data_IF_745917374690
#
_entry.id   IF_745917374690
#
_cell.length_a   1.000
_cell.length_b   1.000
_cell.length_c   1.000
_cell.angle_alpha   90.00
_cell.angle_beta   90.00
_cell.angle_gamma   90.00
#
_symmetry.space_group_name_H-M   'P 1'
#
loop_
_entity.id
_entity.type
_entity.pdbx_description
1 polymer ?
#
# COMPACT_ATOMS: atom_id res chain seq x y z
N UNK A 1 3.87 -11.49 43.62
CA UNK A 1 4.21 -10.54 42.61
C UNK A 1 4.30 -11.38 41.68
N UNK A 2 3.82 -10.99 40.92
CA UNK A 2 4.31 -11.88 39.22
C UNK A 2 5.10 -10.96 38.96
N UNK A 3 6.43 -11.05 38.55
CA UNK A 3 7.09 -10.36 37.61
C UNK A 3 7.25 -10.55 36.66
N UNK A 4 6.36 -9.48 36.04
CA UNK A 4 6.34 -9.47 34.52
C UNK A 4 7.46 -9.12 33.85
N UNK A 5 7.85 -9.73 33.09
CA UNK A 5 8.86 -10.37 32.48
C UNK A 5 9.06 -9.43 31.33
N UNK A 6 9.28 -7.86 31.24
CA UNK A 6 9.17 -6.94 30.14
C UNK A 6 10.04 -7.31 29.31
N UNK A 7 10.11 -8.26 28.81
CA UNK A 7 11.43 -8.69 27.52
C UNK A 7 11.57 -7.77 26.41
N UNK A 8 10.28 -7.11 26.23
CA UNK A 8 10.08 -6.08 25.02
C UNK A 8 10.04 -4.50 25.32
N UNK A 9 11.13 -4.03 25.79
CA UNK A 9 11.79 -2.54 25.68
C UNK A 9 11.05 -1.80 24.40
N UNK A 10 10.29 -0.73 24.95
CA UNK A 10 10.30 0.38 24.02
C UNK A 10 10.63 0.34 22.30
N UNK A 11 12.05 0.67 22.84
CA UNK A 11 13.27 0.56 21.63
C UNK A 11 13.37 -0.51 20.83
N UNK A 12 13.22 -1.69 21.55
CA UNK A 12 13.03 -2.95 20.62
C UNK A 12 11.61 -3.25 19.59
N UNK A 13 10.28 -2.37 20.14
CA UNK A 13 9.20 -2.65 19.24
C UNK A 13 9.23 -1.58 18.34
N UNK A 14 10.04 -0.83 18.56
CA UNK A 14 10.58 0.22 17.57
C UNK A 14 11.14 0.02 16.14
N UNK A 15 12.18 -0.44 16.74
CA UNK A 15 12.86 -1.56 15.98
C UNK A 15 12.51 -2.55 14.68
N UNK A 16 11.69 -3.34 15.50
CA UNK A 16 10.88 -4.05 15.04
C UNK A 16 9.73 -3.88 14.08
N UNK A 17 9.09 -2.92 14.40
CA UNK A 17 7.99 -1.72 13.50
C UNK A 17 8.96 -1.94 12.68
N UNK A 18 9.87 -1.13 12.45
CA UNK A 18 10.57 -0.62 11.33
C UNK A 18 11.19 -1.44 10.04
N UNK A 19 11.68 -2.54 10.95
CA UNK A 19 12.00 -4.05 10.07
C UNK A 19 10.74 -4.29 9.00
N UNK A 20 9.81 -4.85 9.87
CA UNK A 20 8.13 -4.61 8.79
C UNK A 20 7.90 -3.76 7.58
N UNK A 21 8.37 -2.61 8.34
CA UNK A 21 8.04 -1.29 7.14
C UNK A 21 8.90 -1.88 5.98
N UNK A 22 10.13 -2.01 6.82
CA UNK A 22 11.21 -2.50 4.82
C UNK A 22 11.03 -3.38 4.55
N UNK A 23 10.57 -4.41 5.26
CA UNK A 23 10.65 -5.73 4.83
C UNK A 23 9.11 -5.83 3.50
N UNK A 24 7.80 -4.80 4.18
CA UNK A 24 6.77 -4.81 3.24
C UNK A 24 7.16 -3.55 2.18
N UNK A 25 8.04 -2.34 1.88
CA UNK A 25 8.34 -1.86 0.90
C UNK A 25 8.96 -2.75 -0.13
N UNK A 26 10.13 -3.21 0.26
CA UNK A 26 10.90 -4.41 -0.47
C UNK A 26 9.96 -5.17 -1.49
N UNK A 27 9.27 -5.89 -0.66
CA UNK A 27 7.97 -6.54 -1.45
C UNK A 27 6.97 -6.45 -2.28
N UNK A 28 6.44 -5.35 -1.80
CA UNK A 28 5.58 -4.20 -2.58
C UNK A 28 6.38 -3.98 -3.97
N UNK A 29 7.37 -3.24 -3.50
CA UNK A 29 8.27 -2.67 -4.74
C UNK A 29 8.54 -3.87 -5.85
N UNK A 30 8.91 -5.67 -5.21
CA UNK A 30 9.39 -6.61 -5.84
C UNK A 30 7.97 -6.93 -6.77
N UNK A 31 6.89 -6.78 -6.33
CA UNK A 31 6.04 -7.62 -6.66
C UNK A 31 5.51 -6.20 -8.07
N UNK A 32 5.49 -4.75 -7.70
CA UNK A 32 5.41 -4.29 -8.49
C UNK A 32 6.43 -4.00 -9.59
N UNK A 33 7.36 -4.54 -9.54
CA UNK A 33 8.86 -5.11 -10.45
C UNK A 33 8.24 -6.01 -11.70
N UNK A 34 7.48 -7.12 -11.04
CA UNK A 34 6.97 -8.62 -11.36
C UNK A 34 5.96 -7.92 -12.25
N UNK A 35 4.69 -7.15 -12.07
CA UNK A 35 3.91 -7.06 -12.65
C UNK A 35 4.42 -5.84 -14.30
N UNK A 36 4.92 -5.13 -13.74
CA UNK A 36 5.38 -4.37 -14.96
C UNK A 36 6.46 -5.40 -16.03
N UNK A 37 7.14 -6.82 -15.55
CA UNK A 37 7.66 -7.53 -16.39
C UNK A 37 6.30 -8.41 -16.58
N UNK A 38 5.56 -8.89 -16.26
CA UNK A 38 4.81 -9.42 -17.05
C UNK A 38 3.85 -9.16 -17.52
N UNK A 39 3.63 -7.53 -18.01
CA UNK A 39 3.07 -6.94 -18.44
C UNK A 39 3.70 -6.73 -19.95
N UNK A 40 4.68 -6.27 -19.65
CA UNK A 40 5.70 -5.86 -21.03
C UNK A 40 6.11 -7.25 -21.90
N UNK A 41 6.82 -7.65 -20.51
CA UNK A 41 7.36 -9.05 -21.66
C UNK A 41 6.32 -10.34 -21.92
N UNK A 42 5.42 -10.35 -21.12
CA UNK A 42 4.73 -11.52 -21.12
C UNK A 42 3.21 -11.28 -21.86
N UNK A 43 2.54 -9.97 -22.24
CA UNK A 43 1.76 -9.48 -22.21
C UNK A 43 0.64 -10.36 -21.79
N UNK A 44 0.80 -10.42 -20.25
CA UNK A 44 -0.67 -10.90 -19.40
C UNK A 44 -1.08 -9.95 -18.50
N UNK A 45 -2.00 -9.78 -18.08
CA UNK A 45 -2.83 -8.83 -17.07
C UNK A 45 -2.82 -9.66 -15.65
N UNK A 46 -1.61 -8.71 -15.27
CA UNK A 46 -1.25 -9.39 -14.11
C UNK A 46 -2.22 -8.76 -12.63
N UNK A 47 -3.29 -8.95 -12.69
CA UNK A 47 -4.57 -8.79 -11.44
C UNK A 47 -4.68 -9.51 -10.82
N UNK A 48 -3.93 -10.50 -10.33
CA UNK A 48 -3.40 -11.49 -9.57
C UNK A 48 -2.74 -10.33 -8.08
N UNK A 49 -1.51 -10.10 -8.75
CA UNK A 49 -0.46 -9.18 -8.36
C UNK A 49 -0.78 -8.15 -7.72
N UNK A 50 -1.40 -7.27 -8.84
CA UNK A 50 -2.27 -6.43 -8.06
C UNK A 50 -3.08 -6.11 -7.17
N UNK A 51 -3.94 -7.56 -7.17
CA UNK A 51 -5.06 -7.63 -6.29
C UNK A 51 -4.14 -7.72 -4.99
N UNK A 52 -3.48 -8.65 -4.75
CA UNK A 52 -2.35 -8.57 -3.33
C UNK A 52 -2.21 -7.38 -2.80
N UNK A 53 -0.83 -6.58 -3.79
CA UNK A 53 -0.82 -5.02 -3.27
C UNK A 53 -2.19 -4.16 -2.73
N UNK A 54 -3.26 -4.40 -3.65
CA UNK A 54 -4.52 -3.63 -2.90
C UNK A 54 -4.96 -4.17 -1.46
N UNK A 55 -5.16 -5.77 -1.39
CA UNK A 55 -5.69 -6.15 -0.23
C UNK A 55 -4.58 -5.89 1.24
N UNK A 56 -3.25 -5.78 0.84
CA UNK A 56 -2.08 -5.92 1.91
C UNK A 56 -2.70 -3.95 2.14
N UNK A 57 -2.77 -2.93 1.23
CA UNK A 57 -2.94 -1.60 1.70
C UNK A 57 -4.59 -1.35 2.38
N UNK A 58 -5.62 -2.14 1.75
CA UNK A 58 -6.36 -1.94 2.76
C UNK A 58 -6.38 -3.26 3.89
N UNK A 59 -6.06 -3.94 4.48
CA UNK A 59 -5.52 -4.57 5.34
C UNK A 59 -5.42 -3.61 6.55
N UNK A 60 -3.77 -2.80 6.27
CA UNK A 60 -3.60 -2.23 6.81
C UNK A 60 -4.20 -0.76 6.97
N UNK A 61 -5.22 -0.10 5.60
CA UNK A 61 -5.98 1.20 6.19
C UNK A 61 -7.19 0.89 6.73
N UNK A 62 -7.53 -0.19 7.38
CA UNK A 62 -9.09 -1.18 8.11
C UNK A 62 -7.84 -0.65 9.43
N UNK A 63 -7.01 -1.65 9.68
CA UNK A 63 -6.53 -1.45 11.42
C UNK A 63 -6.19 -0.11 11.60
N UNK A 64 -5.39 0.68 10.73
CA UNK A 64 -5.33 2.47 11.58
C UNK A 64 -7.10 3.05 11.89
N UNK A 65 -7.86 2.77 10.87
CA UNK A 65 -9.12 3.10 11.10
C UNK A 65 -9.59 2.51 12.55
N UNK A 66 -9.62 1.65 12.88
CA UNK A 66 -10.09 0.27 13.58
C UNK A 66 -9.27 1.43 15.33
N UNK A 67 -8.05 1.54 15.02
CA UNK A 67 -7.26 2.04 15.95
C UNK A 67 -7.23 3.26 16.03
N UNK A 68 -8.21 4.33 15.21
CA UNK A 68 -8.84 6.01 15.16
C UNK A 68 -7.00 6.55 15.04
N UNK A 69 -6.28 6.28 14.27
CA UNK A 69 -4.73 6.91 14.19
C UNK A 69 -5.14 7.95 13.00
N UNK A 70 -6.50 8.05 11.82
CA UNK A 70 -6.29 9.26 11.14
C UNK A 70 -6.40 10.33 11.82
N UNK A 71 -5.73 11.36 11.11
CA UNK A 71 -5.47 12.95 11.29
C UNK A 71 -7.17 13.54 11.16
N UNK A 72 -7.36 14.43 11.45
CA UNK A 72 -8.45 15.30 11.15
C UNK A 72 -8.41 15.63 9.06
N UNK A 73 -7.88 15.45 8.44
CA UNK A 73 -7.51 15.95 6.76
C UNK A 73 -6.98 15.00 6.33
N UNK A 74 -7.39 13.39 6.89
CA UNK A 74 -6.97 11.60 5.54
C UNK A 74 -8.01 11.68 4.45
N UNK A 75 -9.42 12.66 5.26
CA UNK A 75 -10.62 12.53 3.99
C UNK A 75 -10.02 13.26 2.76
N UNK A 76 -9.32 14.66 3.41
CA UNK A 76 -9.26 15.14 1.82
C UNK A 76 -8.13 14.95 1.51
N UNK A 77 -6.59 14.13 2.21
CA UNK A 77 -5.90 13.68 1.39
C UNK A 77 -6.46 12.12 0.20
N UNK A 78 -7.40 11.56 0.93
CA UNK A 78 -8.27 10.62 -0.37
C UNK A 78 -8.78 10.82 -1.42
N UNK A 79 -9.52 12.13 -1.02
CA UNK A 79 -10.39 12.95 -2.25
C UNK A 79 -9.15 13.54 -3.26
N UNK A 80 -7.89 14.04 -3.07
CA UNK A 80 -7.27 14.52 -3.81
C UNK A 80 -6.59 13.33 -4.62
N UNK A 81 -6.21 12.14 -3.47
CA UNK A 81 -5.63 11.11 -4.60
C UNK A 81 -6.68 10.61 -5.80
N UNK A 82 -8.04 10.72 -5.64
CA UNK A 82 -8.82 10.43 -6.32
C UNK A 82 -9.02 10.79 -7.34
N UNK A 83 -9.03 12.02 -7.24
CA UNK A 83 -9.33 13.08 -8.23
C UNK A 83 -8.03 13.27 -9.13
N UNK A 84 -6.66 13.26 -8.96
CA UNK A 84 -5.83 12.72 -9.17
C UNK A 84 -5.88 11.73 -9.99
N UNK A 85 -6.55 10.49 -9.60
CA UNK A 85 -6.34 9.25 -10.52
C UNK A 85 -7.29 9.15 -11.42
N UNK A 86 -8.68 9.98 -10.99
CA UNK A 86 -9.72 9.92 -12.18
C UNK A 86 -9.04 10.64 -13.43
N UNK A 87 -8.19 11.92 -13.08
CA UNK A 87 -7.65 12.68 -14.11
C UNK A 87 -7.18 12.14 -15.20
N UNK A 88 -5.93 11.48 -14.13
CA UNK A 88 -4.84 10.12 -15.61
C UNK A 88 -5.82 9.56 -15.67
N UNK A 89 -6.75 8.94 -15.33
CA UNK A 89 -7.62 7.98 -16.10
C UNK A 89 -8.32 8.48 -17.23
N UNK A 90 -8.66 9.80 -16.65
CA UNK A 90 -9.70 9.91 -18.27
C UNK A 90 -8.79 10.56 -19.42
N UNK A 91 -7.41 10.94 -19.20
CA UNK A 91 -6.40 11.83 -19.99
C UNK A 91 -5.99 10.29 -20.65
N UNK A 92 -5.99 8.99 -20.40
CA UNK A 92 -5.43 7.68 -21.01
C UNK A 92 -6.77 7.14 -21.72
N UNK A 93 -7.39 7.62 -21.27
CA UNK A 93 -8.89 7.35 -22.63
C UNK A 93 -9.05 7.73 -23.46
N UNK A 94 -8.74 9.35 -23.34
CA UNK A 94 -8.73 9.72 -24.38
C UNK A 94 -7.59 9.89 -25.69
N UNK A 95 -6.39 9.61 -24.84
CA UNK A 95 -5.02 9.03 -25.60
C UNK A 95 -5.51 7.64 -26.71
N UNK A 96 -6.30 7.03 -26.10
CA UNK A 96 -6.51 5.50 -26.53
C UNK A 96 -7.25 6.04 -27.61
N UNK A 97 -8.87 6.43 -27.25
CA UNK A 97 -9.58 6.85 -28.21
C UNK A 97 -9.28 7.88 -29.63
N UNK A 98 -8.23 8.50 -29.07
CA UNK A 98 -7.40 9.30 -30.70
C UNK A 98 -6.93 8.61 -31.46
N UNK A 99 -6.26 7.86 -31.41
CA UNK A 99 -5.36 6.87 -31.80
C UNK A 99 -6.48 5.42 -32.92
#
# INVERSE_FOLDING_TARGET
MLTKNNEKDERTTFIENQSYKYGYIILTFGILINIIYRSFRLNEAPWDLFGLIFLSGLVTTVYQYKHKIFTKNWIKSIVLLVLFSAIIAVTIALFIQSI
#
